data_IF_978987148432
#
_entry.id   IF_978987148432
#
_cell.length_a   1.000
_cell.length_b   1.000
_cell.length_c   1.000
_cell.angle_alpha   90.00
_cell.angle_beta   90.00
_cell.angle_gamma   90.00
#
_symmetry.space_group_name_H-M   'P 1'
#
loop_
_entity.id
_entity.type
_entity.pdbx_description
1 polymer ?
#
# COMPACT_ATOMS: atom_id res chain seq x y z
N UNK A 1 1.52 -0.17 20.62
CA UNK A 1 1.98 -0.72 19.46
C UNK A 1 1.03 -0.47 18.29
N UNK A 2 0.76 -0.14 17.15
CA UNK A 2 -0.55 -0.03 16.73
C UNK A 2 -0.33 -0.79 15.42
N UNK A 3 -1.02 -1.58 15.49
CA UNK A 3 -1.45 -2.56 14.36
C UNK A 3 -2.17 -2.23 12.99
N UNK A 4 -1.25 -2.20 11.74
CA UNK A 4 -2.26 -1.51 10.37
C UNK A 4 -2.40 -3.24 10.19
N UNK A 5 -4.18 -3.58 10.04
CA UNK A 5 -4.30 -4.51 9.12
C UNK A 5 -5.00 -3.93 8.05
N UNK A 6 -4.35 -4.64 7.12
CA UNK A 6 -5.27 -4.75 5.54
C UNK A 6 -5.60 -6.03 4.91
N UNK A 7 -7.09 -5.70 4.84
CA UNK A 7 -7.91 -7.11 4.47
C UNK A 7 -8.46 -6.85 3.13
N UNK A 8 -7.96 -7.24 1.60
CA UNK A 8 -8.81 -7.18 0.64
C UNK A 8 -10.31 -7.85 0.59
N UNK A 9 -10.82 -7.84 1.19
CA UNK A 9 -12.28 -8.70 1.33
C UNK A 9 -12.86 -7.10 1.97
N UNK A 10 -12.35 -6.47 2.78
CA UNK A 10 -13.35 -5.09 3.49
C UNK A 10 -12.86 -3.85 2.30
N UNK A 11 -12.44 -4.36 1.29
CA UNK A 11 -11.34 -2.77 0.57
C UNK A 11 -12.58 -2.72 -0.16
N UNK A 12 -13.20 -0.91 -0.50
CA UNK A 12 -14.03 -0.58 -0.83
C UNK A 12 -13.78 -0.59 -2.91
N UNK A 13 -12.65 -0.79 -2.87
CA UNK A 13 -11.90 -0.64 -4.71
C UNK A 13 -12.08 -2.25 -5.10
N UNK A 14 -12.74 -3.63 -3.91
CA UNK A 14 -12.45 -4.59 -4.48
C UNK A 14 -13.69 -4.74 -5.42
N UNK A 15 -12.76 -5.60 -6.38
CA UNK A 15 -13.69 -5.79 -8.12
C UNK A 15 -13.57 -4.54 -8.59
N UNK A 16 -12.99 -3.86 -8.61
CA UNK A 16 -12.49 -2.64 -9.57
C UNK A 16 -11.18 -2.74 -10.82
N UNK A 17 -10.89 -1.88 -11.58
CA UNK A 17 -10.15 -2.15 -12.24
C UNK A 17 -8.68 -1.62 -11.20
N UNK A 18 -8.93 -0.94 -9.93
CA UNK A 18 -7.44 -0.59 -8.90
C UNK A 18 -7.34 -1.72 -8.48
N UNK A 19 -7.86 -2.78 -8.11
CA UNK A 19 -7.44 -4.43 -7.68
C UNK A 19 -6.44 -4.71 -8.37
N UNK A 20 -6.83 -4.79 -9.95
CA UNK A 20 -5.59 -5.23 -10.75
C UNK A 20 -4.12 -4.81 -10.65
N UNK A 21 -4.33 -3.29 -10.24
CA UNK A 21 -2.79 -2.61 -10.27
C UNK A 21 -2.80 -2.24 -8.56
N UNK A 22 -3.15 -3.46 -7.65
CA UNK A 22 -3.09 -2.76 -6.52
C UNK A 22 -1.70 -3.48 -5.91
N UNK A 23 -0.93 -2.24 -5.17
CA UNK A 23 0.54 -3.13 -4.22
C UNK A 23 0.11 -4.67 -3.19
N UNK A 24 -0.79 -4.27 -3.04
CA UNK A 24 -1.43 -5.30 -2.28
C UNK A 24 -1.08 -6.59 -2.57
N UNK A 25 -1.81 -6.88 -3.43
CA UNK A 25 -1.52 -8.28 -3.80
C UNK A 25 -0.12 -8.65 -4.05
N UNK A 26 0.89 -8.29 -4.17
CA UNK A 26 2.38 -8.60 -4.52
C UNK A 26 2.47 -8.37 -2.85
N UNK A 27 2.12 -7.72 -2.14
CA UNK A 27 2.45 -7.55 -0.53
C UNK A 27 2.13 -8.54 0.05
N UNK A 28 0.92 -9.23 -0.30
CA UNK A 28 0.49 -10.56 0.33
C UNK A 28 0.42 -12.25 0.00
N UNK A 29 0.80 -12.26 -1.33
CA UNK A 29 1.63 -13.36 -2.11
C UNK A 29 2.72 -13.61 -2.05
N UNK A 30 3.84 -13.00 -1.09
CA UNK A 30 5.03 -12.91 -0.60
C UNK A 30 5.60 -13.72 0.62
N UNK A 31 5.88 -14.87 0.03
CA UNK A 31 6.23 -16.04 1.81
C UNK A 31 7.89 -15.46 1.71
N UNK A 32 8.23 -14.52 0.98
CA UNK A 32 9.85 -13.93 0.84
C UNK A 32 9.91 -12.41 1.33
N UNK A 33 9.29 -11.90 2.21
CA UNK A 33 9.58 -10.74 2.69
C UNK A 33 10.73 -10.30 2.77
N UNK A 34 11.95 -9.85 2.08
CA UNK A 34 12.81 -9.30 2.18
C UNK A 34 12.67 -7.77 2.80
N UNK A 35 13.32 -6.73 3.71
CA UNK A 35 12.82 -5.93 4.16
C UNK A 35 13.39 -5.04 2.54
N UNK A 36 12.45 -3.89 2.15
CA UNK A 36 12.98 -3.06 1.38
C UNK A 36 14.20 -1.92 2.23
N UNK A 37 15.41 -2.04 1.98
CA UNK A 37 16.58 -1.28 2.11
C UNK A 37 16.57 -0.10 1.11
N UNK A 38 16.30 1.16 1.39
CA UNK A 38 16.73 2.61 1.13
C UNK A 38 17.91 2.86 1.78
N UNK A 39 18.38 3.99 0.32
CA UNK A 39 19.60 4.87 1.19
C UNK A 39 18.73 6.04 1.12
N UNK A 40 19.26 6.73 1.98
CA UNK A 40 19.42 8.05 2.02
C UNK A 40 18.80 9.17 1.02
N UNK A 41 19.81 8.77 -0.08
CA UNK A 41 19.20 9.42 -1.48
C UNK A 41 17.72 9.35 -1.92
N UNK A 42 17.88 7.91 -2.02
CA UNK A 42 16.57 7.09 -2.37
C UNK A 42 15.45 7.38 -1.71
N UNK A 43 15.69 7.20 -0.59
CA UNK A 43 14.03 7.90 -0.01
C UNK A 43 14.06 9.69 0.22
N UNK A 44 14.95 10.43 -0.22
CA UNK A 44 14.63 11.45 -0.26
C UNK A 44 13.78 11.89 -1.91
N UNK A 45 14.24 10.90 -2.69
CA UNK A 45 13.94 10.87 -3.72
C UNK A 45 12.21 10.10 -4.04
N UNK A 46 12.41 9.56 -2.85
CA UNK A 46 10.77 8.67 -2.91
C UNK A 46 9.63 10.00 -2.53
N UNK A 47 10.17 10.76 -1.47
CA UNK A 47 9.04 11.91 -1.05
C UNK A 47 9.10 12.56 -1.76
N UNK A 48 10.46 13.18 -2.74
CA UNK A 48 10.40 14.22 -3.68
C UNK A 48 8.79 13.68 -4.67
N UNK A 49 9.05 12.40 -4.88
CA UNK A 49 7.80 11.91 -6.09
C UNK A 49 6.79 12.03 -5.90
N UNK A 50 6.52 11.61 -4.00
CA UNK A 50 4.97 11.96 -3.49
C UNK A 50 4.84 13.27 -3.22
N UNK A 51 5.36 13.87 -3.31
CA UNK A 51 4.93 15.67 -2.83
C UNK A 51 4.66 16.20 -4.58
N UNK A 52 5.26 15.59 -5.52
CA UNK A 52 4.84 15.88 -6.67
C UNK A 52 3.37 15.17 -7.65
N UNK A 53 2.97 14.15 -6.80
CA UNK A 53 1.98 13.26 -7.10
C UNK A 53 2.27 12.21 -8.06
N UNK A 54 3.67 11.95 -8.03
CA UNK A 54 4.17 10.78 -9.24
C UNK A 54 4.28 9.63 -9.03
N UNK A 55 4.23 9.56 -7.49
CA UNK A 55 3.66 8.21 -6.90
C UNK A 55 2.33 7.91 -6.37
N UNK A 56 1.80 6.70 -6.22
CA UNK A 56 0.71 6.77 -5.69
C UNK A 56 0.57 7.11 -4.27
N UNK A 57 -0.39 7.49 -3.97
CA UNK A 57 -0.33 8.16 -2.47
C UNK A 57 -1.56 6.86 -1.82
N UNK A 58 -1.58 6.69 -0.28
CA UNK A 58 -2.27 5.56 0.22
C UNK A 58 -4.01 5.45 0.32
N UNK A 59 -4.32 4.48 -0.72
CA UNK A 59 -5.62 4.94 -1.13
C UNK A 59 -6.65 4.08 -0.13
N UNK A 60 -6.20 3.37 0.58
CA UNK A 60 -6.66 2.61 1.90
C UNK A 60 -7.70 3.79 2.50
N UNK A 61 -8.90 3.16 2.94
CA UNK A 61 -10.00 3.81 3.76
C UNK A 61 -10.68 2.45 3.99
N UNK A 62 -10.25 2.76 5.67
CA UNK A 62 -11.08 2.01 6.54
C UNK A 62 -12.46 1.94 6.09
N UNK A 63 -12.98 0.87 5.38
CA UNK A 63 -14.53 0.62 5.74
C UNK A 63 -14.87 0.36 7.40
N UNK A 64 -15.54 0.64 8.22
CA UNK A 64 -16.16 0.76 9.52
C UNK A 64 -16.66 -0.71 9.36
N UNK A 65 -15.60 -2.04 10.01
CA UNK A 65 -15.79 -3.27 10.16
C UNK A 65 -17.41 -2.96 11.07
N UNK A 66 -18.21 -3.53 11.19
CA UNK A 66 -19.89 -3.86 11.55
C UNK A 66 -19.19 -5.27 12.05
N UNK A 67 -19.66 -5.37 13.94
CA UNK A 67 -18.89 -6.63 14.15
C UNK A 67 -19.87 -8.18 13.66
#
# INVERSE_FOLDING_TARGET
>A
MNNLIINCHDCVMRATPACTDCVVTFGCESSEHSAVVFVLAEQRAVRLFAEAGLVPTLRHRATAVNE
#
